data_IF_504623191647
#
_entry.id   IF_504623191647
#
_cell.length_a   1.000
_cell.length_b   1.000
_cell.length_c   1.000
_cell.angle_alpha   90.00
_cell.angle_beta   90.00
_cell.angle_gamma   90.00
#
_symmetry.space_group_name_H-M   'P 1'
#
loop_
_entity.id
_entity.type
_entity.pdbx_description
1 polymer ?
#
# COMPACT_ATOMS: atom_id res chain seq x y z
N UNK A 1 -19.18 -12.45 8.34
CA UNK A 1 -20.02 -11.91 9.97
C UNK A 1 -19.52 -13.24 10.54
N UNK A 2 -19.34 -12.82 12.35
CA UNK A 2 -19.12 -14.08 12.92
C UNK A 2 -20.07 -15.00 13.30
N UNK A 3 -20.43 -16.10 13.49
CA UNK A 3 -21.93 -16.90 13.99
C UNK A 3 -22.24 -16.51 15.56
N UNK A 4 -23.41 -15.46 15.73
CA UNK A 4 -23.77 -15.10 16.90
C UNK A 4 -23.02 -13.92 17.17
N UNK A 5 -22.21 -13.15 16.73
CA UNK A 5 -21.97 -11.77 16.76
C UNK A 5 -23.30 -11.03 16.30
N UNK A 6 -23.10 -9.41 17.54
CA UNK A 6 -24.09 -8.48 17.10
C UNK A 6 -23.09 -7.41 16.58
N UNK A 7 -23.33 -6.37 15.60
CA UNK A 7 -22.83 -5.36 14.84
C UNK A 7 -23.29 -4.28 15.69
N UNK A 8 -22.00 -3.70 16.37
CA UNK A 8 -22.26 -2.24 18.29
C UNK A 8 -22.26 -1.23 16.66
N UNK A 9 -21.32 -1.13 15.88
CA UNK A 9 -20.94 0.17 15.30
C UNK A 9 -20.62 -0.12 13.66
N UNK A 10 -21.29 0.88 12.86
CA UNK A 10 -21.44 0.97 11.47
C UNK A 10 -20.79 2.25 11.42
N UNK A 11 -19.70 2.49 10.63
CA UNK A 11 -18.70 3.59 10.24
C UNK A 11 -18.30 3.77 8.62
N UNK A 12 -17.99 4.54 8.07
CA UNK A 12 -17.50 4.60 6.27
C UNK A 12 -16.36 6.05 6.72
N UNK A 13 -15.69 5.47 5.62
CA UNK A 13 -14.63 6.53 5.86
C UNK A 13 -13.78 6.73 4.23
N UNK A 14 -13.03 7.78 4.13
CA UNK A 14 -12.62 7.82 2.68
C UNK A 14 -10.59 7.65 3.01
N UNK A 15 -10.60 7.07 2.06
CA UNK A 15 -9.33 6.54 1.83
C UNK A 15 -8.42 7.35 0.91
N UNK A 16 -7.16 8.25 0.83
CA UNK A 16 -6.72 9.09 -0.28
C UNK A 16 -5.87 7.92 -0.78
N UNK A 17 -6.15 7.20 -1.95
CA UNK A 17 -5.17 6.08 -2.48
C UNK A 17 -4.45 6.81 -3.54
N UNK A 18 -4.30 7.78 -3.63
CA UNK A 18 -3.62 8.65 -5.20
C UNK A 18 -1.87 8.52 -4.72
N UNK A 19 -1.98 8.00 -3.75
CA UNK A 19 -0.18 8.11 -3.52
C UNK A 19 0.33 9.28 -3.71
N UNK A 20 1.97 8.85 -3.77
CA UNK A 20 3.08 10.29 -3.81
C UNK A 20 2.71 10.50 -5.10
N UNK A 21 1.97 10.77 -6.38
CA UNK A 21 1.65 11.47 -7.90
C UNK A 21 0.02 12.30 -7.77
N UNK A 22 -0.55 11.97 -6.28
CA UNK A 22 -2.00 12.70 -6.22
C UNK A 22 -1.71 13.27 -4.62
N UNK A 23 -0.49 13.92 -4.16
CA UNK A 23 -0.12 14.93 -3.10
C UNK A 23 -0.38 16.15 -3.74
N UNK A 24 -0.88 17.20 -2.89
CA UNK A 24 -0.13 18.47 -3.13
C UNK A 24 0.72 18.73 -3.16
N UNK A 25 0.49 20.10 -4.59
CA UNK A 25 1.99 20.48 -5.40
C UNK A 25 2.68 20.81 -4.33
N UNK A 26 2.16 21.56 -3.32
CA UNK A 26 2.40 22.33 -1.94
C UNK A 26 2.11 21.57 -0.60
N UNK A 27 2.51 21.40 0.54
CA UNK A 27 2.41 21.04 1.81
C UNK A 27 2.37 21.97 3.14
N UNK A 28 2.67 23.40 2.04
CA UNK A 28 3.28 25.01 3.41
C UNK A 28 2.56 25.78 2.52
N UNK A 29 2.40 26.43 3.29
CA UNK A 29 1.91 27.72 3.09
C UNK A 29 2.23 29.20 3.81
N UNK A 30 2.26 29.82 4.09
CA UNK A 30 2.54 31.10 4.97
C UNK A 30 1.33 30.70 5.93
N UNK A 31 2.38 30.29 7.44
CA UNK A 31 1.43 29.90 8.38
C UNK A 31 0.85 28.52 8.78
N UNK A 32 0.69 27.80 7.74
CA UNK A 32 0.10 26.94 7.25
C UNK A 32 0.82 25.69 7.25
N UNK A 33 0.17 24.55 7.82
CA UNK A 33 1.23 22.81 7.44
C UNK A 33 0.60 21.72 6.83
N UNK A 34 0.66 21.45 5.53
CA UNK A 34 -0.30 19.93 5.41
C UNK A 34 0.14 18.23 6.27
N UNK A 35 -0.46 17.84 6.94
CA UNK A 35 0.08 16.82 7.65
C UNK A 35 -1.42 15.96 7.06
N UNK A 36 -0.34 14.58 7.44
CA UNK A 36 -1.69 13.36 7.07
C UNK A 36 -2.17 12.89 5.76
N UNK A 37 -3.73 12.73 5.73
CA UNK A 37 -4.36 12.52 5.08
C UNK A 37 -4.54 13.79 3.76
N UNK A 38 -4.80 14.44 4.78
CA UNK A 38 -5.04 16.12 3.82
C UNK A 38 -3.84 16.68 3.31
N UNK A 39 -2.50 15.80 3.42
CA UNK A 39 -1.34 15.79 2.48
C UNK A 39 -1.37 14.65 2.08
N UNK A 40 -2.10 13.97 1.69
CA UNK A 40 -2.01 12.50 0.98
C UNK A 40 -0.94 11.49 1.13
N UNK A 41 -0.55 11.68 2.39
CA UNK A 41 0.26 10.56 3.13
C UNK A 41 -0.33 9.64 3.76
N UNK A 42 -0.67 8.70 2.66
CA UNK A 42 -1.15 7.81 2.91
C UNK A 42 -0.63 6.50 2.14
N UNK A 43 0.01 5.55 2.37
CA UNK A 43 0.82 4.57 1.58
C UNK A 43 -0.44 3.03 1.44
N UNK A 44 -1.24 2.63 0.18
CA UNK A 44 -2.02 1.66 -0.44
C UNK A 44 -1.22 0.59 -0.72
N UNK A 45 0.18 0.79 -0.42
CA UNK A 45 0.80 -0.73 -0.92
C UNK A 45 -0.32 -1.75 -0.12
N UNK A 46 0.13 -3.36 -0.28
CA UNK A 46 -0.42 -3.90 0.79
C UNK A 46 -0.10 -4.10 2.53
N UNK A 47 0.44 -3.35 2.80
CA UNK A 47 0.69 -2.94 4.27
C UNK A 47 0.13 -2.17 4.73
N UNK A 48 -0.79 -1.39 4.22
CA UNK A 48 -2.08 -0.10 4.39
C UNK A 48 -1.12 0.52 5.88
N UNK A 49 -0.21 0.89 5.30
CA UNK A 49 0.28 2.18 6.18
C UNK A 49 -0.13 3.87 6.21
N UNK A 50 -0.63 3.72 7.31
CA UNK A 50 -1.73 5.39 7.48
C UNK A 50 -1.35 5.83 8.36
N UNK A 51 -1.96 5.34 10.08
CA UNK A 51 -1.53 5.99 10.62
C UNK A 51 -0.28 6.08 11.04
N UNK A 52 0.88 5.58 10.89
CA UNK A 52 1.94 5.65 11.39
C UNK A 52 2.57 7.31 9.86
N UNK A 53 2.52 7.32 9.03
CA UNK A 53 2.86 8.83 7.94
C UNK A 53 2.25 9.63 8.85
N UNK A 54 0.66 9.44 8.93
CA UNK A 54 0.13 10.66 9.77
C UNK A 54 1.03 11.20 10.92
N UNK A 55 1.16 10.32 11.74
CA UNK A 55 1.64 10.53 13.06
C UNK A 55 3.14 11.35 12.48
N UNK A 56 3.84 10.45 12.12
CA UNK A 56 5.32 10.77 11.69
C UNK A 56 5.60 12.57 11.15
N UNK A 57 4.40 12.19 9.70
CA UNK A 57 4.48 13.58 9.48
C UNK A 57 3.62 14.66 10.25
N UNK A 58 2.67 14.95 11.37
CA UNK A 58 2.67 15.39 12.68
C UNK A 58 3.67 16.10 13.29
N UNK A 59 4.73 14.91 13.91
CA UNK A 59 5.89 15.15 14.14
C UNK A 59 6.85 16.35 13.64
N UNK A 60 7.06 15.89 12.58
CA UNK A 60 7.93 16.70 11.98
C UNK A 60 7.55 18.05 11.61
N UNK A 61 6.52 18.42 11.20
CA UNK A 61 5.18 19.52 11.24
C UNK A 61 5.53 20.26 12.40
N UNK A 62 5.51 19.76 14.00
CA UNK A 62 6.02 20.30 15.26
C UNK A 62 7.37 20.82 15.40
N UNK A 63 8.04 19.68 15.26
CA UNK A 63 9.56 19.90 15.10
C UNK A 63 9.78 21.76 14.24
N UNK A 64 9.42 21.31 12.98
CA UNK A 64 9.68 22.55 12.36
C UNK A 64 9.10 23.52 12.52
N UNK A 65 7.77 23.93 13.29
CA UNK A 65 7.27 25.31 13.95
C UNK A 65 7.92 25.38 15.15
N UNK A 66 9.09 24.32 15.84
CA UNK A 66 9.38 24.74 17.21
C UNK A 66 10.64 25.37 17.02
N UNK A 67 11.45 25.18 15.70
CA UNK A 67 12.38 25.68 14.99
C UNK A 67 12.54 26.84 15.10
N UNK A 68 11.47 27.03 13.88
CA UNK A 68 11.32 28.36 13.54
C UNK A 68 10.64 29.10 14.60
N UNK A 69 10.53 28.84 15.56
CA UNK A 69 9.34 29.60 16.92
C UNK A 69 10.50 30.96 17.54
N UNK A 70 11.55 30.61 17.44
CA UNK A 70 12.37 31.48 17.88
C UNK A 70 12.35 33.18 16.76
N UNK A 71 12.65 32.79 15.85
CA UNK A 71 12.79 33.69 14.43
C UNK A 71 11.39 34.18 14.51
N UNK A 72 10.60 34.06 14.59
CA UNK A 72 8.71 33.88 14.36
C UNK A 72 8.63 34.21 12.94
N UNK A 73 9.60 33.81 12.18
CA UNK A 73 8.73 33.44 10.73
C UNK A 73 8.33 32.21 10.31
N UNK A 74 7.02 32.31 9.95
CA UNK A 74 6.35 31.06 9.38
C UNK A 74 5.56 31.73 7.83
N UNK A 75 6.91 32.19 7.30
CA UNK A 75 6.74 31.98 5.48
C UNK A 75 6.64 31.12 5.32
N UNK A 76 5.79 30.61 4.11
CA UNK A 76 5.95 29.62 3.09
C UNK A 76 7.40 29.29 2.75
N UNK A 77 8.19 29.89 2.80
CA UNK A 77 10.01 29.83 2.25
C UNK A 77 10.32 28.96 3.68
N UNK A 78 10.38 29.44 4.76
CA UNK A 78 10.90 28.76 6.21
C UNK A 78 10.19 27.74 6.47
N UNK A 79 8.67 27.73 6.09
CA UNK A 79 8.27 26.22 6.46
C UNK A 79 8.59 25.05 5.32
N UNK A 80 9.27 25.19 4.25
CA UNK A 80 9.74 24.46 3.49
C UNK A 80 10.90 23.83 3.71
N UNK A 81 11.36 23.61 5.43
CA UNK A 81 12.00 22.75 6.10
C UNK A 81 11.79 21.38 6.30
N UNK A 82 10.26 21.57 6.86
CA UNK A 82 9.18 20.68 6.40
C UNK A 82 9.14 19.52 5.50
N UNK A 83 9.20 20.08 4.15
CA UNK A 83 9.31 19.34 2.97
C UNK A 83 10.62 18.19 2.90
N UNK A 84 11.62 19.01 3.15
CA UNK A 84 13.22 18.55 3.46
C UNK A 84 13.08 17.44 4.30
N UNK A 85 12.39 17.58 5.51
CA UNK A 85 12.23 16.45 6.82
C UNK A 85 11.62 14.74 6.38
N UNK A 86 10.51 15.73 5.70
CA UNK A 86 9.51 14.73 4.60
C UNK A 86 10.39 13.41 3.72
N UNK A 87 10.94 14.43 3.21
CA UNK A 87 11.65 13.77 1.65
C UNK A 87 13.15 12.79 1.87
N UNK A 88 13.32 13.03 3.59
CA UNK A 88 14.76 12.48 4.01
C UNK A 88 14.28 11.15 4.94
N UNK A 89 12.67 11.35 5.38
CA UNK A 89 11.80 10.55 6.29
C UNK A 89 11.71 9.18 5.43
N UNK A 90 11.15 8.03 6.31
CA UNK A 90 10.48 7.05 5.27
C UNK A 90 9.53 7.19 4.89
N UNK A 91 8.50 8.47 5.40
CA UNK A 91 7.34 8.33 4.81
C UNK A 91 7.02 8.72 3.44
N UNK A 92 7.66 9.57 2.76
CA UNK A 92 7.92 9.90 1.42
C UNK A 92 8.99 8.94 0.36
N UNK A 93 9.85 7.97 1.30
CA UNK A 93 10.45 7.21 0.72
C UNK A 93 9.16 5.82 0.50
N UNK A 94 8.85 5.57 1.14
CA UNK A 94 7.40 4.30 0.80
C UNK A 94 6.87 5.10 -0.08
N UNK A 95 6.28 6.08 0.31
CA UNK A 95 5.09 6.58 -1.10
C UNK A 95 5.51 6.43 -2.08
N UNK A 96 6.77 6.89 -2.20
CA UNK A 96 7.21 6.72 -3.75
C UNK A 96 7.82 5.46 -4.30
N UNK A 97 8.10 4.66 -3.06
CA UNK A 97 8.68 3.10 -3.31
C UNK A 97 7.37 2.27 -4.16
N UNK A 98 6.36 2.85 -3.39
CA UNK A 98 4.59 2.11 -4.23
C UNK A 98 3.66 2.96 -4.82
N UNK A 99 3.82 3.98 -5.22
CA UNK A 99 3.27 4.94 -6.37
C UNK A 99 2.65 3.90 -7.18
N UNK A 100 3.27 3.45 -8.04
CA UNK A 100 2.40 1.89 -9.12
C UNK A 100 1.94 0.84 -8.39
N UNK A 101 1.46 0.73 -6.85
CA UNK A 101 1.00 -0.43 -6.45
C UNK A 101 -0.57 -0.67 -6.95
N UNK A 102 -1.17 0.37 -6.56
CA UNK A 102 -2.93 0.79 -6.67
C UNK A 102 -3.38 0.76 -8.24
N UNK A 103 -2.46 1.36 -8.82
CA UNK A 103 -2.47 1.21 -10.48
C UNK A 103 -2.70 0.22 -11.21
N UNK A 104 -1.64 -0.69 -10.36
CA UNK A 104 -1.35 -2.23 -11.00
C UNK A 104 -2.57 -3.21 -10.63
N UNK A 105 -2.92 -2.96 -9.25
CA UNK A 105 -4.20 -3.80 -8.73
C UNK A 105 -5.55 -3.44 -9.79
N UNK A 106 -5.71 -2.34 -9.67
CA UNK A 106 -7.09 -1.48 -10.91
C UNK A 106 -7.07 -2.70 -12.41
N UNK A 107 -5.67 -2.70 -12.57
CA UNK A 107 -5.75 -2.94 -13.98
C UNK A 107 -5.54 -4.40 -13.89
N UNK A 108 -5.46 -4.72 -13.20
CA UNK A 108 -4.86 -6.39 -12.44
C UNK A 108 -6.16 -7.04 -11.54
N UNK A 109 -7.33 -7.00 -11.47
CA UNK A 109 -8.75 -7.34 -10.52
C UNK A 109 -8.29 -8.86 -10.26
N UNK A 110 -7.56 -10.02 -11.25
CA UNK A 110 -7.07 -11.08 -10.83
C UNK A 110 -6.44 -11.16 -9.28
N UNK A 111 -5.74 -10.32 -9.02
CA UNK A 111 -4.64 -10.35 -7.90
C UNK A 111 -5.79 -10.27 -6.82
N UNK A 112 -6.49 -9.80 -6.67
CA UNK A 112 -7.76 -9.41 -5.93
C UNK A 112 -8.84 -11.01 -5.69
N UNK A 113 -9.50 -11.34 -7.21
CA UNK A 113 -10.68 -12.33 -7.12
C UNK A 113 -9.86 -13.42 -6.89
N UNK A 114 -8.92 -14.16 -8.49
CA UNK A 114 -8.92 -14.98 -8.86
C UNK A 114 -7.51 -15.83 -8.72
N UNK A 115 -6.53 -15.04 -7.84
CA UNK A 115 -5.68 -15.74 -7.64
C UNK A 115 -5.51 -16.11 -5.54
N UNK A 116 -6.19 -15.44 -5.07
CA UNK A 116 -6.59 -16.00 -3.41
C UNK A 116 -7.64 -17.13 -3.67
N UNK A 117 -8.65 -17.40 -4.43
CA UNK A 117 -9.39 -18.46 -4.38
C UNK A 117 -8.66 -19.62 -5.18
N UNK A 118 -7.85 -19.12 -6.43
CA UNK A 118 -7.08 -20.73 -6.96
C UNK A 118 -6.12 -20.67 -5.59
N UNK A 119 -5.20 -19.92 -5.15
CA UNK A 119 -4.07 -20.56 -3.82
C UNK A 119 -5.26 -21.31 -3.09
N UNK A 120 -6.37 -20.87 -2.31
CA UNK A 120 -6.88 -22.11 -1.50
C UNK A 120 -7.35 -23.06 -1.81
N UNK A 121 -7.77 -23.31 -3.30
CA UNK A 121 -8.09 -24.42 -3.78
C UNK A 121 -6.81 -25.07 -3.87
N UNK A 122 -5.62 -24.67 -4.55
CA UNK A 122 -4.57 -25.41 -4.47
C UNK A 122 -3.73 -25.62 -3.43
N UNK A 123 -4.26 -25.15 -2.38
CA UNK A 123 -3.20 -25.63 -0.70
C UNK A 123 -4.47 -26.67 -0.06
N UNK A 124 -5.45 -26.52 -0.64
CA UNK A 124 -6.71 -27.25 0.16
C UNK A 124 -6.24 -28.99 -1.01
N UNK A 125 -6.02 -28.85 -2.46
CA UNK A 125 -6.10 -30.06 -3.12
C UNK A 125 -4.55 -30.60 -2.80
N UNK A 126 -3.49 -29.80 -2.18
CA UNK A 126 -2.47 -30.33 -1.58
C UNK A 126 -2.21 -30.56 -0.07
N UNK A 127 -2.95 -30.81 0.32
CA UNK A 127 -3.22 -31.33 2.24
C UNK A 127 -4.69 -31.98 1.89
N UNK A 128 -5.57 -32.51 1.16
CA UNK A 128 -6.41 -33.22 1.04
C UNK A 128 -5.30 -34.46 0.96
N UNK A 129 -6.19 -35.65 1.90
CA UNK A 129 -6.11 -36.79 1.90
C UNK A 129 -6.62 -38.07 0.53
N UNK A 130 -5.90 -38.24 0.05
CA UNK A 130 -6.10 -39.03 -1.10
C UNK A 130 -5.38 -40.57 -0.88
N UNK A 131 -5.48 -41.41 -1.54
CA UNK A 131 -4.60 -42.41 -2.31
C UNK A 131 -3.98 -42.69 -3.11
N UNK A 132 -3.80 -41.34 -3.07
CA UNK A 132 -2.72 -40.85 -4.12
C UNK A 132 -1.24 -40.42 -3.77
N UNK A 133 -0.04 -40.91 -4.64
CA UNK A 133 1.47 -40.25 -4.20
C UNK A 133 1.18 -38.90 -4.12
N UNK A 134 2.27 -38.15 -3.34
CA UNK A 134 1.94 -36.70 -3.33
C UNK A 134 2.66 -36.47 -4.50
N UNK A 135 3.69 -37.04 -5.38
CA UNK A 135 4.37 -36.69 -6.20
C UNK A 135 3.26 -36.68 -7.78
N UNK A 136 2.12 -37.26 -7.37
CA UNK A 136 0.98 -37.07 -8.44
C UNK A 136 0.04 -35.98 -7.80
N UNK A 137 -0.04 -35.95 -6.41
CA UNK A 137 -1.10 -34.64 -6.33
C UNK A 137 -0.08 -33.23 -6.90
N UNK A 138 1.28 -33.14 -6.53
CA UNK A 138 1.66 -31.71 -7.13
C UNK A 138 1.77 -31.89 -8.51
N UNK A 139 1.82 -32.91 -9.61
CA UNK A 139 1.47 -32.30 -10.71
C UNK A 139 0.04 -31.98 -11.22
N UNK A 140 -0.42 -32.92 -10.68
CA UNK A 140 -2.01 -32.39 -11.23
C UNK A 140 -2.19 -30.35 -10.70
N UNK A 141 -1.59 -30.54 -9.52
CA UNK A 141 -1.84 -28.81 -9.07
C UNK A 141 -0.85 -27.88 -10.44
N UNK A 142 -0.28 -28.15 -10.36
CA UNK A 142 0.65 -27.52 -11.47
C UNK A 142 0.03 -27.70 -12.69
N UNK A 143 -0.69 -28.71 -13.01
CA UNK A 143 -1.47 -29.09 -14.50
C UNK A 143 -2.64 -27.54 -13.98
N UNK A 144 -3.32 -28.11 -13.07
CA UNK A 144 -4.83 -27.26 -12.37
C UNK A 144 -4.21 -25.81 -12.85
N UNK A 145 -3.23 -25.37 -12.24
CA UNK A 145 -2.25 -23.78 -12.41
C UNK A 145 -1.96 -23.36 -13.54
N UNK A 146 -1.67 -24.51 -14.49
CA UNK A 146 -1.13 -23.62 -15.73
C UNK A 146 -2.38 -23.77 -16.75
N UNK A 147 -3.49 -24.81 -16.37
CA UNK A 147 -5.01 -24.73 -17.11
C UNK A 147 -5.53 -23.26 -16.67
N UNK A 148 -5.34 -23.03 -15.82
CA UNK A 148 -6.51 -22.04 -15.22
C UNK A 148 -5.54 -20.32 -15.32
N UNK A 149 -4.73 -20.51 -15.16
CA UNK A 149 -3.68 -19.04 -15.25
C UNK A 149 -2.82 -19.19 -16.70
N UNK A 150 -2.09 -19.72 -17.39
CA UNK A 150 -1.34 -20.10 -18.01
C UNK A 150 0.01 -19.38 -17.82
N UNK A 151 1.60 -19.91 -17.79
CA UNK A 151 2.80 -20.15 -17.19
C UNK A 151 2.83 -18.63 -17.97
N UNK A 152 2.71 -17.89 -18.80
CA UNK A 152 3.25 -17.05 -20.34
C UNK A 152 2.66 -15.32 -19.09
N UNK A 153 1.26 -16.17 -18.91
CA UNK A 153 0.40 -14.64 -18.56
C UNK A 153 0.80 -14.57 -17.19
N UNK A 154 1.29 -16.06 -15.88
CA UNK A 154 1.51 -15.81 -14.43
C UNK A 154 3.36 -14.92 -14.60
N UNK A 155 3.70 -14.97 -15.60
CA UNK A 155 5.32 -14.78 -15.38
C UNK A 155 4.94 -13.36 -15.37
N UNK A 156 4.53 -12.89 -16.94
CA UNK A 156 4.21 -11.32 -17.05
C UNK A 156 4.12 -10.76 -16.01
N UNK A 157 2.92 -11.10 -14.75
CA UNK A 157 2.16 -10.79 -14.05
C UNK A 157 2.86 -10.41 -13.05
N UNK A 158 3.71 -11.30 -12.73
CA UNK A 158 4.74 -11.64 -11.59
C UNK A 158 5.79 -10.53 -11.70
N UNK A 159 5.84 -10.22 -12.93
CA UNK A 159 7.17 -9.24 -13.19
C UNK A 159 6.82 -8.17 -13.14
N UNK A 160 5.62 -7.85 -13.79
CA UNK A 160 4.86 -6.11 -13.36
C UNK A 160 4.69 -5.80 -12.21
N UNK A 161 4.90 -7.01 -11.25
CA UNK A 161 4.27 -6.69 -9.70
C UNK A 161 5.77 -6.71 -9.20
N UNK A 162 6.73 -7.13 -9.45
CA UNK A 162 7.61 -6.91 -9.28
C UNK A 162 8.41 -5.53 -9.31
N UNK A 163 7.79 -4.94 -10.45
CA UNK A 163 8.05 -3.85 -10.92
C UNK A 163 7.46 -2.76 -9.91
N UNK A 164 5.95 -3.04 -9.37
CA UNK A 164 5.44 -2.04 -9.01
C UNK A 164 5.80 -2.09 -7.08
N UNK A 165 6.71 -3.44 -6.82
CA UNK A 165 7.07 -3.37 -5.50
C UNK A 165 8.41 -2.85 -5.40
N UNK A 166 9.09 -2.55 -6.24
CA UNK A 166 10.25 -1.76 -6.52
C UNK A 166 11.20 -2.67 -6.02
N UNK A 167 11.13 -4.38 -6.58
CA UNK A 167 12.17 -5.11 -6.41
C UNK A 167 13.12 -5.00 -7.62
N UNK A 168 12.47 -4.76 -8.88
CA UNK A 168 13.50 -5.10 -10.00
C UNK A 168 12.89 -3.38 -10.76
#
# INVERSE_FOLDING_TARGET
LLRGGKTEEYCAHLIPETGYSGMPKDLVGDGVILVGDAAGLLNTSFFHEGVNLAMASGLMAAETVIELRREKDFSKESLSIYKRKLENSFVLKDLRKFQKFSSLVDKNPEFLEEFPSLFAELVTDYFRVEEKSKAEIEKEIIRKFKKKVGFFKFSRKLFRFAQAMGWI
#
